data_IF_073576472747
#
_entry.id   IF_073576472747
#
_cell.length_a   1.000
_cell.length_b   1.000
_cell.length_c   1.000
_cell.angle_alpha   90.00
_cell.angle_beta   90.00
_cell.angle_gamma   90.00
#
_symmetry.space_group_name_H-M   'P 1'
#
loop_
_entity.id
_entity.type
_entity.pdbx_description
1 polymer ?
#
# COMPACT_ATOMS: atom_id res chain seq x y z
N UNK A 1 16.97 -14.36 -5.46
CA UNK A 1 16.03 -14.01 -4.54
C UNK A 1 14.59 -14.08 -6.02
N UNK A 2 13.79 -14.57 -5.36
CA UNK A 2 12.49 -14.82 -6.12
C UNK A 2 11.56 -13.10 -5.93
N UNK A 3 11.65 -12.53 -7.22
CA UNK A 3 10.58 -11.24 -6.93
C UNK A 3 9.44 -10.80 -6.40
N UNK A 4 8.99 -12.58 -5.72
CA UNK A 4 7.81 -12.43 -5.07
C UNK A 4 8.66 -11.92 -3.15
N UNK A 5 9.57 -12.47 -3.19
CA UNK A 5 10.63 -12.66 -1.82
C UNK A 5 10.57 -11.12 -1.45
N UNK A 6 10.85 -10.42 -2.38
CA UNK A 6 11.63 -8.87 -2.80
C UNK A 6 10.70 -8.45 -2.03
N UNK A 7 9.36 -8.48 -2.79
CA UNK A 7 8.45 -7.72 -2.63
C UNK A 7 7.21 -7.71 -1.89
N UNK A 8 7.42 -8.95 -0.80
CA UNK A 8 6.26 -9.40 0.10
C UNK A 8 7.03 -9.57 1.58
N UNK A 9 8.42 -9.48 1.68
CA UNK A 9 9.12 -10.03 2.91
C UNK A 9 9.00 -8.94 3.68
N UNK A 10 8.49 -9.05 4.87
CA UNK A 10 8.21 -8.23 5.69
C UNK A 10 9.72 -7.03 6.32
N UNK A 11 9.86 -6.30 6.07
CA UNK A 11 10.75 -5.40 6.55
C UNK A 11 11.21 -5.51 7.97
N UNK A 12 12.06 -5.53 8.78
CA UNK A 12 12.29 -5.14 10.19
C UNK A 12 13.37 -4.53 10.06
N UNK A 13 12.69 -2.69 11.39
CA UNK A 13 13.65 -1.87 11.27
C UNK A 13 14.12 -2.63 12.54
N UNK A 14 15.31 -1.34 13.12
CA UNK A 14 16.10 -1.66 14.07
C UNK A 14 15.71 -1.55 15.59
N UNK A 15 14.53 -0.86 15.51
CA UNK A 15 13.36 -0.95 16.63
C UNK A 15 12.17 -2.20 16.63
N UNK A 16 12.35 -3.11 15.98
CA UNK A 16 11.62 -4.49 15.58
C UNK A 16 10.36 -4.32 15.24
N UNK A 17 10.21 -2.77 14.73
CA UNK A 17 8.89 -2.72 14.03
C UNK A 17 9.23 -2.78 12.39
N UNK A 18 7.69 -4.16 11.77
CA UNK A 18 7.53 -4.42 10.91
C UNK A 18 7.54 -3.39 10.00
N UNK A 19 8.33 -2.47 9.11
CA UNK A 19 7.83 -1.74 8.00
C UNK A 19 7.24 -1.99 6.80
N UNK A 20 6.41 -1.28 6.21
CA UNK A 20 5.55 -1.65 5.51
C UNK A 20 6.21 -2.68 3.84
N UNK A 21 5.76 -3.73 3.22
CA UNK A 21 6.69 -4.41 2.31
C UNK A 21 6.61 -3.72 1.11
N UNK A 22 7.62 -3.94 -0.04
CA UNK A 22 7.55 -3.17 -1.36
C UNK A 22 5.94 -3.13 -2.16
N UNK A 23 5.29 -4.67 -1.55
CA UNK A 23 4.18 -4.57 -2.34
C UNK A 23 3.14 -3.55 -1.75
N UNK A 24 3.19 -3.44 -0.04
CA UNK A 24 2.54 -2.31 0.46
C UNK A 24 2.34 -0.79 -0.01
N UNK A 25 3.74 -0.55 -0.62
CA UNK A 25 4.34 1.15 -1.03
C UNK A 25 3.98 1.06 -2.57
N UNK A 26 4.02 -0.04 -3.36
CA UNK A 26 3.07 -0.26 -4.53
C UNK A 26 1.59 -0.16 -4.74
N UNK A 27 1.23 -1.32 -3.85
CA UNK A 27 -0.33 -0.99 -3.40
C UNK A 27 -0.87 0.41 -3.18
N UNK A 28 -0.55 1.12 -2.31
CA UNK A 28 -0.71 2.44 -2.00
C UNK A 28 -0.20 3.76 -3.69
N UNK A 29 0.97 3.65 -4.01
CA UNK A 29 0.41 4.21 -5.38
C UNK A 29 -0.63 3.91 -6.34
N UNK A 30 -0.85 2.53 -6.42
CA UNK A 30 -1.67 1.80 -7.76
C UNK A 30 -2.75 2.63 -6.71
N UNK A 31 -3.74 2.64 -6.46
CA UNK A 31 -4.92 2.51 -5.12
C UNK A 31 -5.19 4.23 -5.28
N UNK A 32 -4.07 5.19 -5.04
CA UNK A 32 -4.48 6.25 -5.34
C UNK A 32 -4.54 6.83 -6.19
N UNK A 33 -3.67 6.48 -7.57
CA UNK A 33 -3.66 7.15 -8.89
C UNK A 33 -4.86 6.11 -9.43
N UNK A 34 -5.37 5.09 -9.32
CA UNK A 34 -6.69 4.61 -9.86
C UNK A 34 -7.84 5.26 -9.82
N UNK A 35 -7.71 5.55 -7.70
CA UNK A 35 -9.31 6.28 -7.42
C UNK A 35 -8.92 7.45 -8.18
N UNK A 36 -8.02 8.23 -7.94
CA UNK A 36 -8.10 9.78 -8.31
C UNK A 36 -8.46 9.92 -9.33
N UNK A 37 -8.11 8.93 -10.35
CA UNK A 37 -8.57 9.31 -12.04
C UNK A 37 -10.05 9.09 -11.86
N UNK A 38 -10.22 8.08 -11.29
CA UNK A 38 -11.96 7.26 -11.68
C UNK A 38 -12.56 8.73 -10.51
N UNK A 39 -12.18 9.58 -9.96
CA UNK A 39 -12.76 10.40 -8.97
C UNK A 39 -12.54 11.40 -9.54
N UNK A 40 -12.10 12.05 -10.48
CA UNK A 40 -12.41 13.16 -11.51
C UNK A 40 -13.50 12.93 -12.37
N UNK A 41 -13.85 11.77 -12.93
CA UNK A 41 -14.88 11.87 -13.95
C UNK A 41 -16.40 12.35 -12.67
N UNK A 42 -16.20 12.18 -11.71
CA UNK A 42 -17.35 12.08 -10.64
C UNK A 42 -17.06 13.65 -10.16
N UNK A 43 -16.58 14.12 -9.96
CA UNK A 43 -16.47 15.16 -9.15
C UNK A 43 -16.73 16.31 -10.22
N UNK A 44 -17.07 16.53 -11.31
CA UNK A 44 -17.54 17.15 -11.81
C UNK A 44 -16.23 18.87 -12.21
N UNK A 45 -14.76 18.14 -11.83
CA UNK A 45 -14.10 19.40 -11.89
C UNK A 45 -13.68 19.96 -10.69
N UNK A 46 -14.49 19.83 -9.93
CA UNK A 46 -14.58 20.17 -8.32
C UNK A 46 -13.83 19.80 -7.83
N UNK A 47 -12.08 20.34 -7.49
CA UNK A 47 -11.25 19.73 -6.71
C UNK A 47 -11.72 19.36 -5.50
N UNK A 48 -12.17 19.88 -4.52
CA UNK A 48 -12.52 20.00 -3.01
C UNK A 48 -13.26 18.65 -3.10
N UNK A 49 -14.59 18.08 -3.73
CA UNK A 49 -15.23 17.12 -3.85
C UNK A 49 -14.60 16.08 -4.51
N UNK A 50 -13.48 16.38 -5.43
CA UNK A 50 -12.53 14.88 -5.68
C UNK A 50 -11.38 14.70 -4.55
N UNK A 51 -11.06 15.44 -4.00
CA UNK A 51 -9.98 15.08 -2.84
C UNK A 51 -10.90 14.18 -1.61
N UNK A 52 -12.22 15.09 -0.89
CA UNK A 52 -13.10 14.46 -0.44
C UNK A 52 -13.19 12.68 -0.89
N UNK A 53 -13.70 12.75 -2.48
CA UNK A 53 -13.99 10.97 -2.61
C UNK A 53 -12.09 10.38 -2.80
N UNK A 54 -11.47 11.00 -2.97
CA UNK A 54 -10.39 10.14 -3.09
C UNK A 54 -9.52 9.69 -2.13
N UNK A 55 -9.48 10.38 -0.59
CA UNK A 55 -9.76 10.43 0.92
C UNK A 55 -10.58 8.92 1.71
N UNK A 56 -11.96 9.10 1.04
CA UNK A 56 -12.76 8.54 1.91
C UNK A 56 -12.66 7.01 1.17
N UNK A 57 -12.67 7.07 -0.44
CA UNK A 57 -12.64 5.98 -0.62
C UNK A 57 -11.21 4.90 -0.75
N UNK A 58 -10.17 5.74 -0.92
CA UNK A 58 -8.79 4.71 -0.76
C UNK A 58 -8.66 4.55 0.51
N UNK A 59 -8.70 5.05 1.30
CA UNK A 59 -8.77 4.92 2.91
C UNK A 59 -9.30 2.91 2.82
N UNK A 60 -10.66 2.73 2.94
CA UNK A 60 -11.31 1.22 3.21
C UNK A 60 -10.53 0.56 2.40
N UNK A 61 -10.20 0.97 0.78
CA UNK A 61 -9.75 -0.15 -0.03
C UNK A 61 -8.00 -0.38 0.24
N UNK A 62 -7.30 0.44 1.09
CA UNK A 62 -6.34 0.31 1.40
C UNK A 62 -5.84 0.00 2.72
N UNK A 63 -6.91 -0.02 3.78
CA UNK A 63 -7.05 -1.14 4.61
C UNK A 63 -6.94 -1.92 4.60
N UNK A 64 -7.87 -2.34 3.50
CA UNK A 64 -8.71 -4.10 3.30
C UNK A 64 -7.16 -4.80 2.71
N UNK A 65 -6.28 -4.23 1.66
CA UNK A 65 -5.64 -4.51 0.69
C UNK A 65 -3.88 -4.62 1.60
N UNK A 66 -3.77 -3.89 2.37
CA UNK A 66 -2.51 -4.13 3.50
C UNK A 66 -3.11 -4.70 4.49
N UNK A 67 -4.69 -5.32 4.52
CA UNK A 67 -4.46 -6.52 6.17
C UNK A 67 -4.61 -7.57 4.90
N UNK A 68 -4.96 -7.80 4.07
CA UNK A 68 -4.65 -9.35 2.87
C UNK A 68 -3.35 -8.81 2.68
N UNK A 69 -2.10 -8.17 2.23
CA UNK A 69 -1.16 -8.17 2.29
C UNK A 69 -0.48 -9.15 3.71
N UNK A 70 -0.75 -8.33 4.92
CA UNK A 70 -0.29 -8.90 6.04
C UNK A 70 -0.31 -10.34 6.21
N UNK A 71 -1.20 -10.82 5.46
CA UNK A 71 -1.88 -12.44 5.82
C UNK A 71 -0.58 -13.11 5.04
N UNK A 72 -0.81 -13.08 3.31
CA UNK A 72 0.46 -13.39 2.64
C UNK A 72 2.19 -13.31 3.30
N UNK A 73 2.06 -11.80 3.87
CA UNK A 73 3.68 -11.76 4.17
C UNK A 73 3.79 -12.87 5.41
N UNK A 74 2.80 -12.86 6.39
CA UNK A 74 3.49 -14.20 7.61
C UNK A 74 4.19 -15.28 6.98
N UNK A 75 4.07 -16.07 6.36
CA UNK A 75 4.84 -17.21 5.96
C UNK A 75 5.83 -16.77 4.96
N UNK A 76 6.65 -15.17 4.75
CA UNK A 76 7.63 -15.23 4.09
C UNK A 76 9.08 -15.03 5.36
N UNK A 77 10.14 -15.24 5.40
CA UNK A 77 11.40 -14.87 6.28
C UNK A 77 11.58 -13.40 6.08
N UNK A 78 11.60 -12.74 7.49
CA UNK A 78 11.84 -11.69 7.58
C UNK A 78 12.95 -11.35 6.78
N UNK A 79 13.63 -10.00 6.87
CA UNK A 79 14.45 -9.67 6.08
C UNK A 79 14.79 -7.86 6.74
N UNK A 80 15.85 -7.82 6.93
CA UNK A 80 16.24 -6.76 7.67
C UNK A 80 16.41 -5.56 6.49
N UNK A 81 15.51 -4.01 7.14
CA UNK A 81 15.68 -2.70 6.31
C UNK A 81 17.47 -2.27 5.91
N UNK A 82 18.00 -2.93 6.60
CA UNK A 82 19.66 -2.08 6.17
C UNK A 82 20.00 -2.86 6.39
N UNK A 83 20.17 -3.94 4.98
CA UNK A 83 21.22 -5.36 4.93
C UNK A 83 22.33 -4.64 4.08
N UNK A 84 23.76 -4.17 4.83
CA UNK A 84 24.98 -3.47 4.31
C UNK A 84 25.24 -4.57 3.06
#
# INVERSE_FOLDING_TARGET
>A
MSIVDYLFAPRLDRFGSKTPSEASRIFFLIVILSVSYWAWHVSNGVISIWFMIVIFISTPILSIGWWLLSLISKNLPEKELFSK
#
